data_IF_576937793596
#
_entry.id   IF_576937793596
#
_cell.length_a   1.000
_cell.length_b   1.000
_cell.length_c   1.000
_cell.angle_alpha   90.00
_cell.angle_beta   90.00
_cell.angle_gamma   90.00
#
_symmetry.space_group_name_H-M   'P 1'
#
loop_
_entity.id
_entity.type
_entity.pdbx_description
1 polymer ?
#
# COMPACT_ATOMS: atom_id res chain seq x y z
N UNK A 1 -27.97 -44.26 53.41
CA UNK A 1 -27.84 -43.87 51.65
C UNK A 1 -27.81 -42.84 51.32
N UNK A 2 -27.27 -41.68 51.03
CA UNK A 2 -27.67 -41.13 49.83
C UNK A 2 -28.10 -39.72 50.30
N UNK A 3 -28.10 -38.48 50.43
CA UNK A 3 -27.34 -37.37 49.58
C UNK A 3 -29.11 -36.51 48.75
N UNK A 4 -28.78 -35.23 49.05
CA UNK A 4 -27.69 -33.99 49.00
C UNK A 4 -28.36 -32.87 49.17
N UNK A 5 -27.25 -31.93 49.79
CA UNK A 5 -27.58 -30.73 49.95
C UNK A 5 -26.65 -29.88 48.89
N UNK A 6 -27.51 -29.26 48.18
CA UNK A 6 -26.75 -28.44 46.68
C UNK A 6 -26.73 -27.04 47.27
N UNK A 7 -25.41 -26.65 47.66
CA UNK A 7 -24.97 -25.26 48.00
C UNK A 7 -24.78 -24.47 46.55
N UNK A 8 -25.32 -23.55 46.39
CA UNK A 8 -25.42 -22.39 45.56
C UNK A 8 -24.21 -21.53 45.80
N UNK A 9 -23.23 -21.82 45.32
CA UNK A 9 -22.19 -20.54 45.97
C UNK A 9 -22.02 -19.41 44.48
N UNK A 10 -22.47 -18.24 44.29
CA UNK A 10 -22.20 -17.59 43.81
C UNK A 10 -20.65 -16.86 43.21
N UNK A 11 -20.36 -16.74 42.34
CA UNK A 11 -19.15 -16.48 41.54
C UNK A 11 -18.40 -15.43 42.32
N UNK A 12 -16.99 -15.36 42.31
CA UNK A 12 -16.50 -14.02 43.17
C UNK A 12 -16.20 -12.92 42.08
N UNK A 13 -15.89 -11.52 43.03
CA UNK A 13 -15.87 -10.73 42.11
C UNK A 13 -14.19 -10.67 41.36
N UNK A 14 -13.75 -11.78 41.60
CA UNK A 14 -12.40 -12.12 40.75
C UNK A 14 -12.67 -12.58 39.65
N UNK A 15 -13.80 -13.56 39.50
CA UNK A 15 -13.96 -13.83 38.26
C UNK A 15 -15.00 -12.80 37.10
N UNK A 16 -16.08 -11.59 37.74
CA UNK A 16 -16.19 -10.88 36.67
C UNK A 16 -15.40 -9.91 36.42
N UNK A 17 -14.29 -9.53 36.42
CA UNK A 17 -13.75 -8.84 35.95
C UNK A 17 -12.70 -9.59 34.96
N UNK A 18 -12.32 -11.02 34.96
CA UNK A 18 -12.10 -11.98 33.79
C UNK A 18 -12.56 -12.35 32.71
N UNK A 19 -14.41 -12.31 33.35
CA UNK A 19 -15.34 -12.55 32.46
C UNK A 19 -15.53 -11.21 31.97
N UNK A 20 -14.91 -10.31 31.99
CA UNK A 20 -14.98 -9.00 31.22
C UNK A 20 -14.21 -8.59 30.56
N UNK A 21 -12.97 -9.18 30.68
CA UNK A 21 -11.26 -8.83 29.96
C UNK A 21 -11.50 -10.15 29.06
N UNK A 22 -12.49 -10.86 29.05
CA UNK A 22 -12.62 -11.97 27.87
C UNK A 22 -13.66 -11.24 27.19
N UNK A 23 -14.65 -10.56 27.73
CA UNK A 23 -15.64 -10.21 26.94
C UNK A 23 -15.39 -8.84 26.26
N UNK A 24 -14.50 -8.32 26.37
CA UNK A 24 -13.70 -6.96 25.86
C UNK A 24 -12.86 -7.57 24.90
N UNK A 25 -12.05 -8.63 25.35
CA UNK A 25 -11.18 -9.39 24.07
C UNK A 25 -11.68 -10.41 23.10
N UNK A 26 -13.21 -10.10 23.36
CA UNK A 26 -14.00 -11.01 22.52
C UNK A 26 -14.50 -10.42 21.13
N UNK A 27 -15.31 -9.07 22.29
CA UNK A 27 -15.68 -7.86 21.62
C UNK A 27 -14.87 -7.02 20.53
N UNK A 28 -13.18 -6.55 20.98
CA UNK A 28 -12.00 -6.48 20.37
C UNK A 28 -12.03 -7.72 18.89
N UNK A 29 -11.15 -8.26 19.10
CA UNK A 29 -11.44 -9.98 18.65
C UNK A 29 -12.77 -10.09 17.06
N UNK A 30 -13.71 -9.79 17.86
CA UNK A 30 -15.22 -9.53 17.35
C UNK A 30 -15.32 -8.31 15.90
N UNK A 31 -14.45 -7.54 16.55
CA UNK A 31 -14.37 -6.14 15.63
C UNK A 31 -13.49 -5.77 14.77
N UNK A 32 -11.96 -6.70 15.59
CA UNK A 32 -10.85 -7.00 14.34
C UNK A 32 -11.25 -8.83 13.34
N UNK A 33 -12.36 -9.30 14.03
CA UNK A 33 -12.88 -10.66 12.81
C UNK A 33 -14.49 -10.08 12.12
N UNK A 34 -14.98 -8.99 12.54
CA UNK A 34 -16.04 -8.57 11.95
C UNK A 34 -15.80 -8.56 10.26
N UNK A 35 -16.52 -9.16 9.73
CA UNK A 35 -16.68 -9.51 8.51
C UNK A 35 -15.49 -8.14 7.75
N UNK A 36 -14.36 -8.13 7.28
CA UNK A 36 -14.05 -8.24 6.01
C UNK A 36 -14.80 -9.04 4.96
N UNK A 37 -15.55 -8.45 4.92
CA UNK A 37 -16.41 -8.06 3.55
C UNK A 37 -15.09 -7.60 2.80
N UNK A 38 -14.22 -8.86 2.02
CA UNK A 38 -13.73 -8.63 1.12
C UNK A 38 -14.86 -8.05 0.57
N UNK A 39 -15.52 -7.07 0.35
CA UNK A 39 -15.27 -5.73 -0.85
C UNK A 39 -14.44 -6.82 -2.10
N UNK A 40 -14.29 -7.55 -2.33
CA UNK A 40 -13.79 -8.11 -3.79
C UNK A 40 -14.36 -7.03 -4.46
N UNK A 41 -13.18 -5.74 -4.13
CA UNK A 41 -13.42 -4.41 -5.25
C UNK A 41 -13.81 -5.27 -6.82
N UNK A 42 -14.77 -5.62 -7.27
CA UNK A 42 -15.30 -5.73 -8.71
C UNK A 42 -14.20 -5.09 -9.56
N UNK A 43 -13.19 -6.12 -9.76
CA UNK A 43 -12.07 -4.90 -10.75
C UNK A 43 -12.93 -5.16 -11.84
N UNK A 44 -13.17 -3.84 -12.17
CA UNK A 44 -14.04 -3.40 -13.05
C UNK A 44 -13.27 -4.52 -14.19
N UNK A 45 -13.64 -5.08 -15.06
CA UNK A 45 -12.64 -5.28 -16.06
C UNK A 45 -12.58 -4.43 -17.20
N UNK A 46 -11.96 -3.51 -16.89
CA UNK A 46 -11.72 -2.52 -18.02
C UNK A 46 -11.45 -3.44 -19.28
N UNK A 47 -11.91 -3.46 -20.05
CA UNK A 47 -11.43 -4.44 -21.42
C UNK A 47 -10.38 -3.24 -22.25
N UNK A 48 -9.03 -4.15 -21.67
CA UNK A 48 -7.69 -3.68 -21.85
C UNK A 48 -7.99 -3.15 -23.36
N UNK A 49 -8.26 -2.06 -23.86
CA UNK A 49 -8.72 -1.56 -25.07
C UNK A 49 -7.26 -2.13 -26.00
N UNK A 50 -7.02 -2.71 -27.36
CA UNK A 50 -5.93 -3.07 -28.18
C UNK A 50 -4.72 -3.23 -27.90
N UNK A 51 -4.49 -3.88 -27.22
CA UNK A 51 -2.67 -4.02 -27.03
C UNK A 51 -1.92 -3.05 -27.60
N UNK A 52 -1.41 -1.72 -27.83
CA UNK A 52 -0.57 -1.08 -28.79
C UNK A 52 0.39 -2.36 -28.53
N UNK A 53 1.09 -2.76 -29.73
CA UNK A 53 2.44 -3.65 -29.85
C UNK A 53 3.37 -3.21 -28.96
N UNK A 54 4.22 -4.21 -27.97
CA UNK A 54 5.33 -3.52 -27.23
C UNK A 54 5.98 -2.56 -27.87
N UNK A 55 6.68 -3.12 -29.50
CA UNK A 55 7.32 -2.18 -30.10
C UNK A 55 7.36 -0.93 -30.84
N UNK A 56 5.83 -0.31 -30.74
CA UNK A 56 5.15 0.70 -30.85
C UNK A 56 4.89 1.39 -29.55
N UNK A 57 4.93 0.76 -28.65
CA UNK A 57 5.02 1.73 -27.49
C UNK A 57 6.08 2.80 -27.07
N UNK A 58 6.03 4.10 -26.47
CA UNK A 58 7.00 5.11 -26.16
C UNK A 58 7.91 5.83 -26.84
N UNK A 59 7.51 5.80 -28.30
CA UNK A 59 8.34 5.99 -29.03
C UNK A 59 8.39 7.28 -29.30
N UNK A 60 9.65 7.80 -29.29
CA UNK A 60 10.56 9.27 -29.19
C UNK A 60 9.72 10.29 -30.54
N UNK A 61 8.90 11.29 -29.77
CA UNK A 61 8.17 11.83 -30.92
C UNK A 61 9.16 13.02 -31.54
N UNK A 62 9.21 13.04 -32.65
CA UNK A 62 10.26 14.34 -32.84
C UNK A 62 9.64 15.95 -32.65
N UNK A 63 10.36 17.16 -32.45
CA UNK A 63 10.03 17.95 -31.83
C UNK A 63 9.22 18.69 -32.63
N UNK A 64 9.55 18.86 -34.24
CA UNK A 64 8.53 19.27 -35.13
C UNK A 64 7.49 18.45 -35.23
N UNK A 65 7.18 17.33 -35.22
CA UNK A 65 5.87 16.89 -35.35
C UNK A 65 4.98 16.61 -33.75
N UNK A 66 5.66 17.09 -32.77
CA UNK A 66 4.76 17.21 -31.49
C UNK A 66 3.66 17.66 -30.81
N UNK A 67 3.50 18.80 -31.59
CA UNK A 67 2.17 19.75 -32.02
C UNK A 67 1.39 18.78 -32.64
N UNK A 68 1.31 18.39 -33.99
CA UNK A 68 0.21 17.60 -34.63
C UNK A 68 0.02 16.40 -33.84
N UNK A 69 0.95 15.69 -33.18
CA UNK A 69 0.49 14.53 -32.40
C UNK A 69 0.05 14.64 -31.17
N UNK A 70 -0.17 15.93 -30.32
CA UNK A 70 -0.33 16.06 -29.66
C UNK A 70 -2.13 16.53 -29.64
N UNK A 71 -2.32 17.15 -30.70
CA UNK A 71 -3.51 17.45 -31.36
C UNK A 71 -4.56 16.05 -31.67
N UNK A 72 -3.82 15.20 -32.75
CA UNK A 72 -4.25 14.11 -32.51
C UNK A 72 -4.36 13.19 -31.13
N UNK A 73 -4.05 13.16 -30.23
CA UNK A 73 -4.06 12.18 -28.70
C UNK A 73 -5.26 13.41 -28.26
N UNK A 74 -5.95 14.45 -28.38
CA UNK A 74 -6.64 14.95 -28.17
C UNK A 74 -8.38 14.70 -28.79
N UNK A 75 -8.21 13.67 -30.24
CA UNK A 75 -9.20 13.40 -30.61
C UNK A 75 -10.38 12.17 -30.02
N UNK A 76 -11.22 12.05 -30.40
CA UNK A 76 -11.96 11.16 -29.54
C UNK A 76 -12.44 11.49 -28.02
N UNK A 77 -12.40 12.95 -27.87
CA UNK A 77 -12.10 12.86 -25.97
C UNK A 77 -11.07 12.20 -25.56
N UNK A 78 -9.82 12.66 -25.69
CA UNK A 78 -8.80 12.09 -25.27
C UNK A 78 -8.28 10.66 -25.23
N UNK A 79 -9.05 10.41 -26.40
CA UNK A 79 -8.67 8.48 -26.35
C UNK A 79 -7.82 7.99 -27.10
N UNK A 80 -6.83 9.09 -27.18
CA UNK A 80 -4.85 8.52 -27.60
C UNK A 80 -4.51 8.62 -26.63
N UNK A 81 -4.95 9.95 -25.87
CA UNK A 81 -4.00 9.49 -24.25
C UNK A 81 -4.46 8.57 -23.16
N UNK A 82 -5.64 8.49 -23.20
CA UNK A 82 -6.23 7.31 -22.48
C UNK A 82 -5.32 5.98 -22.81
N UNK A 83 -5.53 5.65 -24.20
CA UNK A 83 -4.99 4.08 -24.69
C UNK A 83 -3.47 4.54 -24.29
N UNK A 84 -2.53 5.46 -24.56
CA UNK A 84 -1.27 5.63 -24.31
C UNK A 84 -0.85 5.31 -22.61
N UNK A 85 -1.67 6.09 -21.84
CA UNK A 85 -1.55 6.05 -20.59
C UNK A 85 -1.76 4.47 -20.01
N UNK A 86 -2.70 3.70 -20.28
CA UNK A 86 -3.16 2.21 -19.90
C UNK A 86 -1.99 1.45 -20.47
N UNK A 87 -1.30 1.97 -21.66
CA UNK A 87 -0.57 0.97 -21.85
C UNK A 87 0.97 1.17 -20.99
N UNK A 88 1.11 1.93 -20.47
CA UNK A 88 2.03 1.85 -19.48
C UNK A 88 1.89 0.83 -18.44
N UNK A 89 0.94 0.53 -17.85
CA UNK A 89 0.62 -0.61 -16.90
C UNK A 89 1.57 -1.79 -17.45
N UNK A 90 2.65 -2.07 -16.42
CA UNK A 90 3.36 -3.10 -16.63
C UNK A 90 2.61 -4.17 -15.45
N UNK A 91 2.76 -5.62 -16.08
CA UNK A 91 2.28 -6.25 -15.22
C UNK A 91 3.92 -6.93 -14.24
N UNK A 92 5.10 -5.98 -14.04
CA UNK A 92 5.93 -6.33 -13.46
C UNK A 92 5.83 -5.48 -11.90
N UNK A 93 5.61 -6.80 -11.24
CA UNK A 93 5.36 -6.90 -9.65
C UNK A 93 6.87 -6.63 -8.93
N UNK A 94 7.50 -5.81 -8.47
CA UNK A 94 8.59 -5.51 -8.01
C UNK A 94 8.26 -5.60 -6.24
N UNK A 95 9.33 -6.30 -5.25
CA UNK A 95 9.55 -6.34 -4.25
C UNK A 95 8.96 -5.00 -3.32
N UNK A 96 8.86 -5.19 -2.20
CA UNK A 96 8.25 -4.23 -1.47
C UNK A 96 8.37 -4.10 -0.03
N UNK A 97 8.95 -5.85 0.54
CA UNK A 97 9.47 -6.44 1.82
C UNK A 97 9.70 -5.44 3.02
N UNK A 98 10.27 -4.26 2.44
CA UNK A 98 10.94 -3.62 3.65
C UNK A 98 10.44 -2.76 4.39
N UNK A 99 9.24 -2.00 2.80
CA UNK A 99 8.19 -1.35 3.87
C UNK A 99 7.03 -1.85 4.88
N UNK A 100 6.90 -3.21 4.49
CA UNK A 100 5.67 -3.50 4.34
C UNK A 100 6.20 -4.80 6.30
N UNK A 101 7.18 -3.95 6.69
CA UNK A 101 7.71 -4.62 8.04
C UNK A 101 7.00 -3.88 8.87
N UNK A 102 6.48 -4.28 10.11
CA UNK A 102 5.46 -3.92 11.05
C UNK A 102 6.11 -3.02 11.58
N UNK A 103 7.36 -2.71 11.91
CA UNK A 103 7.78 -1.41 12.22
C UNK A 103 7.76 -0.45 11.40
N UNK A 104 7.80 -0.91 10.08
CA UNK A 104 7.80 0.61 8.89
C UNK A 104 6.39 0.77 8.50
N UNK A 105 5.36 0.28 8.72
CA UNK A 105 3.77 0.43 8.63
C UNK A 105 3.72 1.94 9.14
N UNK A 106 3.35 2.40 10.20
CA UNK A 106 2.97 3.67 10.70
C UNK A 106 4.37 4.65 10.06
N UNK A 107 5.26 4.20 9.42
CA UNK A 107 5.79 5.33 9.08
C UNK A 107 5.73 5.41 7.15
N UNK A 108 4.37 4.88 6.71
CA UNK A 108 3.92 5.05 5.58
C UNK A 108 2.83 5.67 5.44
N UNK A 109 2.18 7.04 4.78
CA UNK A 109 0.78 7.77 4.74
C UNK A 109 -0.31 6.91 3.77
N UNK A 110 0.40 5.89 3.64
CA UNK A 110 -0.95 5.29 2.52
C UNK A 110 -0.95 3.86 2.21
N UNK A 111 -1.57 2.82 3.13
CA UNK A 111 -0.93 1.75 2.94
C UNK A 111 -0.93 0.81 1.68
N UNK A 112 -0.79 1.53 0.70
CA UNK A 112 -1.36 1.16 -0.81
C UNK A 112 -0.10 1.92 -1.92
N UNK A 113 0.67 2.61 -0.95
CA UNK A 113 1.97 3.12 -2.04
C UNK A 113 3.01 3.02 -1.23
N UNK A 114 4.20 2.09 -1.70
CA UNK A 114 5.05 1.41 -1.03
C UNK A 114 6.69 2.04 -2.26
N UNK A 115 7.60 2.49 -1.76
CA UNK A 115 8.93 2.41 -2.72
C UNK A 115 9.48 0.72 -2.50
N UNK A 116 9.73 0.77 -3.74
CA UNK A 116 10.30 -1.08 -4.13
C UNK A 116 11.43 -1.05 -3.34
N UNK A 117 12.00 -2.15 -2.67
CA UNK A 117 13.20 -2.55 -2.32
C UNK A 117 14.52 -2.32 -3.09
N UNK A 118 14.75 -2.53 -4.52
CA UNK A 118 15.74 -1.86 -5.33
C UNK A 118 16.00 -0.91 -5.57
N UNK A 119 15.01 0.42 -5.37
CA UNK A 119 15.13 1.99 -5.35
C UNK A 119 15.03 2.42 -4.23
N UNK A 120 14.50 1.82 -3.03
CA UNK A 120 14.29 2.85 -1.91
C UNK A 120 15.23 3.66 -1.56
N UNK A 121 15.38 5.11 -0.53
CA UNK A 121 16.22 5.18 -0.10
C UNK A 121 16.69 4.85 1.36
N UNK A 122 17.75 4.39 1.13
CA UNK A 122 18.49 3.89 2.19
C UNK A 122 18.80 4.74 3.46
N UNK A 123 18.12 5.03 4.69
CA UNK A 123 19.31 5.77 5.85
C UNK A 123 20.06 5.18 6.62
N UNK A 124 20.94 6.03 7.23
CA UNK A 124 22.03 5.30 8.04
C UNK A 124 20.92 4.81 9.44
N UNK A 125 21.19 3.52 9.69
CA UNK A 125 20.73 3.07 10.68
C UNK A 125 21.25 3.76 12.03
N UNK A 126 20.18 3.72 12.90
CA UNK A 126 20.33 4.00 14.54
C UNK A 126 20.70 2.82 15.32
N UNK A 127 21.28 2.89 16.47
CA UNK A 127 21.41 1.40 17.13
C UNK A 127 20.51 1.98 17.99
N UNK A 128 19.62 0.25 18.11
CA UNK A 128 18.15 -0.13 19.15
C UNK A 128 17.50 0.74 18.29
N UNK A 129 17.26 0.96 17.15
CA UNK A 129 15.71 1.83 16.68
C UNK A 129 15.75 0.75 15.66
N UNK A 130 14.59 0.11 15.02
CA UNK A 130 14.29 -0.65 13.93
C UNK A 130 13.79 -0.44 13.16
N UNK A 131 13.68 -1.08 12.22
CA UNK A 131 13.65 0.24 10.89
C UNK A 131 13.83 1.72 10.76
N UNK A 132 14.67 2.17 11.49
CA UNK A 132 15.69 3.84 11.42
C UNK A 132 16.43 3.71 10.25
N UNK A 133 16.35 3.27 9.76
CA UNK A 133 17.25 3.00 7.97
C UNK A 133 15.89 3.19 7.03
N UNK A 134 14.73 3.09 7.43
CA UNK A 134 13.23 3.34 6.34
C UNK A 134 12.80 4.49 5.94
N UNK A 135 12.84 4.86 5.17
CA UNK A 135 12.01 6.22 4.97
C UNK A 135 10.77 5.69 3.02
N UNK A 136 9.43 6.07 3.05
CA UNK A 136 8.80 5.79 2.01
C UNK A 136 9.16 6.95 0.94
N UNK A 137 10.75 6.78 0.57
CA UNK A 137 10.98 7.78 -0.70
C UNK A 137 12.02 6.53 -1.66
N UNK A 138 11.64 6.51 -2.94
CA UNK A 138 12.72 5.73 -4.21
C UNK A 138 13.74 6.63 -4.87
N UNK A 139 14.55 6.69 -5.25
CA UNK A 139 15.55 7.06 -6.18
C UNK A 139 14.77 6.83 -7.50
N UNK A 140 14.45 8.21 -8.30
CA UNK A 140 14.38 8.42 -9.56
C UNK A 140 15.25 8.73 -10.48
N UNK A 141 15.19 7.70 -11.65
CA UNK A 141 16.57 8.47 -12.91
C UNK A 141 15.67 9.82 -13.87
N UNK A 142 16.97 10.52 -13.63
CA UNK A 142 16.71 11.51 -14.80
C UNK A 142 17.34 11.15 -16.15
N UNK A 143 17.00 12.50 -16.74
CA UNK A 143 17.50 12.14 -18.04
C UNK A 143 19.72 11.86 -18.05
N UNK A 144 19.78 11.18 -18.71
CA UNK A 144 21.22 10.87 -18.81
C UNK A 144 22.01 10.77 -17.61
N UNK A 145 20.93 10.87 -16.16
CA UNK A 145 21.26 10.80 -14.65
C UNK A 145 20.99 9.27 -13.96
N UNK A 146 21.37 8.59 -13.66
CA UNK A 146 21.03 7.82 -12.56
C UNK A 146 21.05 8.13 -11.02
N UNK A 147 19.63 8.00 -10.49
CA UNK A 147 19.21 8.67 -9.21
C UNK A 147 19.47 10.36 -9.25
N UNK A 148 18.59 10.54 -9.78
CA UNK A 148 18.78 12.16 -10.15
C UNK A 148 18.08 12.47 -9.33
N UNK A 149 17.06 12.44 -9.03
CA UNK A 149 15.91 12.42 -7.84
C UNK A 149 15.97 11.88 -6.86
N UNK A 150 15.03 12.35 -5.57
CA UNK A 150 14.25 11.53 -4.47
C UNK A 150 12.99 11.87 -4.74
N UNK A 151 11.91 11.33 -5.37
CA UNK A 151 10.32 10.96 -4.71
C UNK A 151 9.94 10.48 -3.61
N UNK A 152 9.35 11.34 -2.64
CA UNK A 152 9.33 11.03 -1.54
C UNK A 152 7.98 11.07 -0.68
N UNK A 153 7.23 10.26 -0.04
CA UNK A 153 5.86 11.36 0.37
C UNK A 153 6.03 12.18 1.45
N UNK A 154 4.85 13.44 1.11
CA UNK A 154 5.18 14.57 1.81
C UNK A 154 5.07 14.23 3.61
N UNK A 155 5.73 14.86 4.12
CA UNK A 155 6.38 14.35 5.87
C UNK A 155 5.23 14.65 6.37
N UNK A 156 4.50 13.58 7.69
CA UNK A 156 3.40 13.17 8.56
C UNK A 156 4.03 13.21 9.61
N UNK A 157 3.37 13.79 10.69
CA UNK A 157 3.87 13.26 12.68
C UNK A 157 4.06 12.66 12.76
N UNK A 158 3.94 10.88 11.99
CA UNK A 158 4.71 9.78 12.45
C UNK A 158 5.95 10.11 11.69
N UNK A 159 6.26 10.59 10.64
CA UNK A 159 7.93 10.71 9.81
C UNK A 159 8.99 11.39 10.88
N UNK A 160 8.37 11.70 11.68
CA UNK A 160 9.61 12.06 12.86
C UNK A 160 9.65 11.35 14.52
N UNK A 161 8.59 10.07 14.34
CA UNK A 161 8.85 9.01 15.68
C UNK A 161 10.20 7.97 15.53
N UNK A 162 11.22 8.77 15.73
CA UNK A 162 12.52 7.46 16.11
C UNK A 162 12.93 7.09 17.06
#
# INVERSE_FOLDING_TARGET
MLSKTADNAYPSTLDLEAVNEKAELREFASLQNGNVEHEEEEEETVAYPEVIPEEERMKPIPRSAFSQHVKEMHREREKGFELEYHSLASPKVYPHFIAKLDCNGPKNRFANIYPFDDSRVVLSVLDGIEGSDYINASFIDGYNRQNAYIAAQGTGIQSFIL
#
